data_IF_800748510317
#
_entry.id   IF_800748510317
#
_cell.length_a   1.000
_cell.length_b   1.000
_cell.length_c   1.000
_cell.angle_alpha   90.00
_cell.angle_beta   90.00
_cell.angle_gamma   90.00
#
_symmetry.space_group_name_H-M   'P 1'
#
loop_
_entity.id
_entity.type
_entity.pdbx_description
1 polymer ?
#
# COMPACT_ATOMS: atom_id res chain seq x y z
N UNK A 1 90.69 -10.99 -10.98
CA UNK A 1 90.07 -11.35 -11.98
C UNK A 1 88.95 -13.01 -11.35
N UNK A 2 87.62 -12.74 -11.91
CA UNK A 2 87.41 -14.12 -12.24
C UNK A 2 85.58 -14.03 -12.32
N UNK A 3 84.89 -13.84 -13.32
CA UNK A 3 83.53 -13.69 -13.37
C UNK A 3 82.74 -14.77 -13.19
N UNK A 4 81.96 -15.08 -11.96
CA UNK A 4 81.06 -16.94 -12.44
C UNK A 4 79.43 -16.35 -12.72
N UNK A 5 78.99 -16.02 -13.54
CA UNK A 5 77.81 -16.31 -13.81
C UNK A 5 76.88 -16.87 -13.18
N UNK A 6 76.09 -16.50 -12.46
CA UNK A 6 74.97 -17.40 -12.19
C UNK A 6 73.24 -16.85 -12.38
N UNK A 7 72.79 -17.63 -12.72
CA UNK A 7 71.24 -17.86 -13.50
C UNK A 7 70.08 -16.85 -12.61
N UNK A 8 69.46 -15.72 -13.04
CA UNK A 8 68.50 -15.30 -12.77
C UNK A 8 67.13 -16.58 -12.55
N UNK A 9 66.68 -17.02 -11.75
CA UNK A 9 65.63 -17.88 -11.58
C UNK A 9 64.29 -16.80 -11.34
N UNK A 10 63.41 -16.63 -12.36
CA UNK A 10 62.35 -16.08 -11.91
C UNK A 10 61.22 -16.60 -11.36
N UNK A 11 61.35 -16.46 -10.54
CA UNK A 11 59.95 -16.85 -9.71
C UNK A 11 58.57 -16.64 -10.37
N UNK A 12 57.71 -17.30 -10.65
CA UNK A 12 56.54 -17.14 -11.51
C UNK A 12 55.52 -17.51 -9.87
N UNK A 13 55.24 -16.78 -9.51
CA UNK A 13 54.24 -16.39 -8.02
C UNK A 13 52.47 -16.64 -9.22
N UNK A 14 52.10 -17.74 -8.74
CA UNK A 14 50.84 -18.01 -9.62
C UNK A 14 49.72 -17.25 -8.58
N UNK A 15 49.00 -16.31 -8.71
CA UNK A 15 48.36 -15.85 -7.96
C UNK A 15 47.13 -16.45 -8.14
N UNK A 16 46.49 -17.60 -7.02
CA UNK A 16 44.89 -17.80 -7.20
C UNK A 16 44.19 -17.17 -7.15
N UNK A 17 43.69 -16.56 -8.01
CA UNK A 17 42.07 -15.28 -8.13
C UNK A 17 41.06 -16.34 -7.63
N UNK A 18 41.27 -16.51 -6.20
CA UNK A 18 40.30 -16.82 -5.61
C UNK A 18 38.26 -16.03 -6.30
N UNK A 19 37.98 -15.61 -7.18
CA UNK A 19 36.68 -15.52 -7.72
C UNK A 19 35.47 -15.53 -6.21
N UNK A 20 35.25 -14.10 -5.87
CA UNK A 20 34.29 -14.07 -4.90
C UNK A 20 33.49 -14.04 -5.67
N UNK A 21 32.67 -15.19 -5.75
CA UNK A 21 31.04 -15.52 -6.05
C UNK A 21 30.47 -14.84 -5.23
N UNK A 22 29.84 -13.54 -5.63
CA UNK A 22 29.27 -12.98 -5.26
C UNK A 22 27.39 -13.57 -5.24
N UNK A 23 27.01 -13.78 -3.63
CA UNK A 23 25.56 -14.21 -3.78
C UNK A 23 24.70 -13.24 -3.76
N UNK A 24 24.70 -13.52 -5.18
CA UNK A 24 23.15 -12.36 -5.12
C UNK A 24 22.07 -12.74 -3.96
N UNK A 25 22.12 -12.40 -3.38
CA UNK A 25 20.44 -12.27 -2.11
C UNK A 25 19.63 -11.66 -3.21
N UNK A 26 18.78 -12.35 -3.60
CA UNK A 26 17.48 -11.88 -4.38
C UNK A 26 16.33 -11.47 -3.48
N UNK A 27 17.24 -10.16 -3.88
CA UNK A 27 15.82 -9.03 -3.05
C UNK A 27 14.72 -9.27 -3.72
N UNK A 28 13.84 -9.05 -3.26
CA UNK A 28 12.35 -9.24 -3.96
C UNK A 28 12.51 -7.54 -4.31
N UNK A 29 12.57 -7.75 -5.72
CA UNK A 29 11.88 -6.84 -6.76
C UNK A 29 11.48 -5.33 -6.02
N UNK A 30 12.38 -4.67 -4.73
CA UNK A 30 12.34 -3.45 -4.32
C UNK A 30 12.44 -2.22 -5.73
N UNK A 31 11.39 -1.68 -6.29
CA UNK A 31 11.28 -1.13 -7.32
C UNK A 31 11.67 0.35 -6.31
N UNK A 32 12.55 1.04 -5.71
CA UNK A 32 12.38 1.84 -5.14
C UNK A 32 12.31 3.61 -5.44
N UNK A 33 10.97 4.20 -4.96
CA UNK A 33 10.80 5.46 -5.14
C UNK A 33 11.77 6.50 -6.04
N UNK A 34 11.63 7.06 -6.63
CA UNK A 34 12.50 8.68 -7.15
C UNK A 34 12.10 9.46 -5.87
N UNK A 35 13.07 10.48 -6.03
CA UNK A 35 12.78 11.62 -5.00
C UNK A 35 11.18 11.81 -5.59
N UNK A 36 11.04 12.26 -6.37
CA UNK A 36 9.96 12.89 -6.90
C UNK A 36 8.59 12.45 -6.91
N UNK A 37 7.24 13.23 -6.87
CA UNK A 37 5.80 12.29 -7.48
C UNK A 37 5.82 10.86 -8.09
N UNK A 38 5.42 10.17 -8.00
CA UNK A 38 5.91 8.91 -8.63
C UNK A 38 4.14 8.09 -8.78
N UNK A 39 4.26 6.87 -8.90
CA UNK A 39 3.39 6.04 -9.06
C UNK A 39 3.71 4.70 -9.25
N UNK A 40 3.46 4.34 -7.90
CA UNK A 40 4.41 2.73 -7.61
C UNK A 40 3.20 2.06 -8.00
N UNK A 41 3.70 1.30 -8.69
CA UNK A 41 2.10 -0.71 -8.59
C UNK A 41 2.89 -1.64 -8.55
N UNK A 42 2.23 -2.28 -7.84
CA UNK A 42 2.51 -4.34 -7.61
C UNK A 42 2.37 -4.54 -9.05
N UNK A 43 3.79 -5.64 -9.23
CA UNK A 43 3.71 -6.14 -10.20
C UNK A 43 2.69 -7.47 -10.18
N UNK A 44 2.40 -7.71 -9.20
CA UNK A 44 2.27 -9.03 -9.22
C UNK A 44 2.59 -10.60 -9.89
N UNK A 45 4.06 -10.45 -9.47
CA UNK A 45 4.66 -11.18 -10.24
C UNK A 45 5.62 -12.46 -9.80
N UNK A 46 5.29 -12.58 -8.14
CA UNK A 46 5.35 -13.29 -7.32
C UNK A 46 4.23 -14.50 -6.90
N UNK A 47 4.48 -15.52 -7.98
CA UNK A 47 2.91 -16.20 -8.52
C UNK A 47 3.38 -17.63 -8.82
N UNK A 48 2.43 -18.23 -8.76
CA UNK A 48 2.31 -19.75 -9.31
C UNK A 48 2.69 -19.94 -10.46
N UNK A 49 2.26 -19.31 -11.48
CA UNK A 49 2.39 -18.81 -13.05
C UNK A 49 3.67 -18.33 -13.69
N UNK A 50 4.57 -17.95 -12.58
CA UNK A 50 6.07 -17.36 -12.64
C UNK A 50 6.81 -18.63 -13.17
N UNK A 51 7.66 -19.38 -13.89
CA UNK A 51 8.02 -19.74 -13.86
C UNK A 51 9.92 -20.45 -13.42
N UNK A 52 9.94 -18.69 -13.20
CA UNK A 52 11.25 -18.79 -12.53
C UNK A 52 11.20 -18.70 -11.05
N UNK A 53 9.90 -18.23 -10.45
CA UNK A 53 9.89 -18.26 -8.93
C UNK A 53 8.81 -19.53 -8.77
N UNK A 54 8.33 -20.27 -9.37
CA UNK A 54 7.76 -21.72 -9.32
C UNK A 54 7.92 -22.89 -10.54
N UNK A 55 9.51 -23.40 -10.24
CA UNK A 55 9.53 -24.21 -11.26
C UNK A 55 8.67 -25.16 -11.97
N UNK A 56 8.26 -25.46 -13.34
CA UNK A 56 7.63 -26.57 -13.57
C UNK A 56 7.85 -27.79 -13.29
N UNK A 57 6.88 -28.57 -12.45
CA UNK A 57 6.48 -29.99 -11.96
C UNK A 57 7.31 -29.86 -10.29
N UNK A 58 7.81 -28.34 -9.55
CA UNK A 58 7.95 -28.39 -8.16
C UNK A 58 6.32 -28.12 -7.70
N UNK A 59 5.94 -28.98 -6.75
CA UNK A 59 4.40 -28.94 -6.45
C UNK A 59 4.02 -28.03 -4.67
N UNK A 60 5.79 -27.56 -4.02
CA UNK A 60 5.80 -27.32 -3.01
C UNK A 60 5.57 -25.33 -3.39
N UNK A 61 4.77 -24.48 -2.89
CA UNK A 61 5.02 -23.55 -3.12
C UNK A 61 6.08 -22.49 -2.48
N UNK A 62 6.70 -22.10 -3.68
CA UNK A 62 7.59 -21.39 -3.77
C UNK A 62 7.37 -20.00 -3.67
N UNK A 63 6.45 -19.19 -4.08
CA UNK A 63 5.89 -17.58 -4.50
C UNK A 63 5.25 -17.08 -3.02
N UNK A 64 5.28 -16.33 -3.30
CA UNK A 64 4.36 -15.64 -2.34
C UNK A 64 3.21 -14.57 -2.50
N UNK A 65 2.05 -15.26 -3.42
CA UNK A 65 1.14 -15.63 -3.54
C UNK A 65 0.95 -13.39 -4.12
N UNK A 66 1.69 -12.90 -5.58
CA UNK A 66 1.61 -11.77 -5.28
C UNK A 66 2.03 -10.44 -4.91
N UNK A 67 2.19 -10.98 -3.50
CA UNK A 67 3.24 -9.92 -2.41
C UNK A 67 4.03 -8.96 -3.22
N UNK A 68 3.75 -7.72 -2.79
CA UNK A 68 4.44 -6.21 -2.94
C UNK A 68 5.56 -6.00 -1.69
N UNK A 69 6.32 -4.86 -2.19
CA UNK A 69 6.65 -4.35 -0.93
C UNK A 69 7.32 -2.93 -2.03
N UNK A 70 6.50 -1.82 -1.45
CA UNK A 70 6.22 -0.73 -2.38
C UNK A 70 6.70 0.59 -1.02
N UNK A 71 7.90 1.50 -2.12
CA UNK A 71 8.25 2.53 -1.48
C UNK A 71 8.22 3.45 -2.18
N UNK A 72 7.31 5.04 -1.20
CA UNK A 72 7.12 6.34 -1.96
C UNK A 72 8.65 6.94 -1.98
N UNK A 73 9.05 7.22 -0.38
CA UNK A 73 10.27 7.90 -0.06
C UNK A 73 9.80 9.38 -0.03
N UNK A 74 10.15 10.09 -0.68
CA UNK A 74 9.99 11.38 -0.94
C UNK A 74 8.76 12.10 -1.72
N UNK A 75 8.10 13.28 -1.47
CA UNK A 75 6.85 13.86 -1.71
C UNK A 75 5.63 12.76 -2.11
N UNK A 76 4.80 13.27 -2.88
CA UNK A 76 3.75 12.92 -2.65
C UNK A 76 3.48 11.92 -3.96
N UNK A 77 3.37 10.59 -3.39
CA UNK A 77 3.50 9.21 -4.10
C UNK A 77 2.49 8.36 -3.95
N UNK A 78 1.94 7.91 -4.83
CA UNK A 78 0.81 6.77 -5.37
C UNK A 78 0.92 5.39 -5.19
N UNK A 79 0.77 4.50 -4.00
CA UNK A 79 1.10 3.18 -3.88
C UNK A 79 -0.17 2.82 -4.68
N UNK A 80 0.13 1.58 -5.22
CA UNK A 80 -0.76 0.67 -5.44
C UNK A 80 0.05 -1.07 -5.13
N UNK A 81 -1.04 -1.44 -4.33
CA UNK A 81 -0.23 -3.11 -4.10
C UNK A 81 -0.59 -4.02 -5.50
N UNK A 82 -2.30 -3.94 -5.62
CA UNK A 82 -3.24 -4.85 -6.13
C UNK A 82 -3.54 -5.93 -5.87
N UNK A 83 -2.67 -7.17 -5.67
CA UNK A 83 -3.15 -8.86 -5.25
C UNK A 83 -1.67 -8.75 -4.37
N UNK A 84 -2.52 -9.56 -3.65
CA UNK A 84 -1.43 -10.44 -2.45
C UNK A 84 -1.34 -9.56 -1.21
N UNK A 85 -0.41 -9.65 -0.22
CA UNK A 85 -0.94 -9.51 1.62
C UNK A 85 0.72 -8.42 1.02
N UNK A 86 0.32 -6.76 0.52
CA UNK A 86 1.32 -6.70 0.10
C UNK A 86 2.08 -5.15 1.16
N UNK A 87 3.07 -4.59 1.69
CA UNK A 87 3.83 -4.18 2.54
C UNK A 87 4.03 -2.68 1.69
N UNK A 88 3.45 -1.32 1.67
CA UNK A 88 3.67 -0.20 1.38
C UNK A 88 3.67 0.68 2.58
N UNK A 89 5.27 1.39 2.24
CA UNK A 89 5.72 2.92 3.15
C UNK A 89 5.64 3.83 2.46
N UNK A 90 5.05 4.52 2.69
CA UNK A 90 4.47 6.09 1.88
C UNK A 90 6.09 6.82 1.94
N UNK A 91 6.27 7.15 3.08
CA UNK A 91 7.72 8.04 3.41
C UNK A 91 7.00 9.17 3.72
N UNK A 92 8.05 10.11 3.55
CA UNK A 92 7.65 11.82 3.15
C UNK A 92 7.04 12.37 2.74
N UNK A 93 5.77 12.86 2.82
CA UNK A 93 4.89 13.38 1.80
C UNK A 93 3.15 13.96 2.41
N UNK A 94 2.60 13.69 1.04
CA UNK A 94 1.33 13.15 1.07
C UNK A 94 0.49 12.78 0.77
N UNK A 95 0.89 11.23 0.77
CA UNK A 95 1.14 9.39 -0.36
C UNK A 95 -0.59 9.63 0.07
N UNK A 96 -0.72 8.78 -1.12
CA UNK A 96 -1.76 7.98 -1.53
C UNK A 96 -1.96 6.49 -1.55
N UNK A 97 -2.45 5.65 -0.69
CA UNK A 97 -2.14 4.50 -0.38
C UNK A 97 -3.06 3.36 -0.76
N UNK A 98 -2.62 2.27 -1.41
CA UNK A 98 -3.81 1.38 -1.82
C UNK A 98 -3.57 0.49 -2.16
N UNK A 99 -3.49 -0.26 -0.93
CA UNK A 99 -3.38 -2.07 -0.42
C UNK A 99 -3.49 -3.12 -2.03
N UNK A 100 -5.01 -2.77 -2.06
CA UNK A 100 -5.54 -3.08 -3.47
C UNK A 100 -6.52 -4.68 -3.13
N UNK A 101 -7.66 -5.66 -3.99
CA UNK A 101 -7.86 -6.37 -3.97
C UNK A 101 -7.35 -7.44 -3.19
N UNK A 102 -7.56 -8.71 -2.01
CA UNK A 102 -7.63 -10.00 -2.12
C UNK A 102 -7.07 -11.32 -3.09
N UNK A 103 -7.84 -10.75 -4.05
CA UNK A 103 -7.90 -12.30 -5.18
C UNK A 103 -8.83 -13.39 -4.93
N UNK A 104 -9.11 -13.48 -3.60
CA UNK A 104 -10.02 -14.62 -3.29
C UNK A 104 -9.20 -16.11 -3.05
N UNK A 105 -7.77 -15.98 -2.81
CA UNK A 105 -7.10 -17.50 -2.60
C UNK A 105 -7.01 -17.76 -1.45
N UNK A 106 -6.95 -16.61 -0.12
CA UNK A 106 -6.72 -16.54 1.03
C UNK A 106 -6.82 -14.81 1.12
N UNK A 107 -7.51 -14.65 2.87
CA UNK A 107 -7.60 -13.29 3.27
C UNK A 107 -5.74 -13.16 3.56
N UNK A 108 -5.69 -12.54 2.32
CA UNK A 108 -4.06 -11.49 2.24
C UNK A 108 -4.69 -10.41 3.60
N UNK A 109 -3.89 -9.61 3.49
CA UNK A 109 -3.83 -8.34 4.34
C UNK A 109 -2.51 -7.36 3.77
N UNK A 110 -3.16 -5.96 3.95
CA UNK A 110 -1.77 -5.01 3.69
C UNK A 110 -1.54 -4.93 4.82
N UNK A 111 -0.15 -4.07 4.99
CA UNK A 111 0.31 -3.19 5.72
C UNK A 111 0.95 -2.04 5.16
N UNK A 112 0.15 -0.62 5.53
CA UNK A 112 0.10 0.33 4.83
C UNK A 112 0.89 0.98 6.42
N UNK A 113 1.95 2.12 5.77
CA UNK A 113 2.87 2.77 6.32
C UNK A 113 2.76 4.04 6.01
N UNK A 114 1.51 5.05 6.23
CA UNK A 114 1.96 6.82 5.79
C UNK A 114 3.40 7.24 5.38
N UNK A 115 3.55 7.80 6.48
CA UNK A 115 5.12 8.33 7.22
C UNK A 115 4.56 9.61 7.69
N UNK A 116 5.74 10.66 7.80
CA UNK A 116 5.47 12.64 7.72
C UNK A 116 4.70 12.85 6.40
N UNK A 117 3.54 13.11 6.70
CA UNK A 117 2.76 13.46 5.41
C UNK A 117 1.30 13.73 6.10
N UNK A 118 0.38 14.58 5.08
CA UNK A 118 -1.11 14.11 5.17
C UNK A 118 -1.91 13.13 4.16
N UNK A 119 -1.72 11.99 4.75
CA UNK A 119 -1.47 10.73 3.88
C UNK A 119 -3.35 9.91 3.89
N UNK A 120 -3.57 9.79 2.33
CA UNK A 120 -5.06 9.24 2.10
C UNK A 120 -4.64 7.71 1.64
N UNK A 121 -5.25 6.71 3.10
CA UNK A 121 -5.26 5.45 2.44
C UNK A 121 -7.01 5.24 1.94
N UNK A 122 -6.67 4.38 1.21
CA UNK A 122 -7.84 4.39 0.29
C UNK A 122 -8.48 3.00 -0.18
N UNK A 123 -9.40 1.93 1.05
CA UNK A 123 -9.70 1.09 1.25
C UNK A 123 -11.24 1.16 0.40
N UNK A 124 -11.79 -0.43 -0.52
CA UNK A 124 -12.44 -0.32 -1.68
C UNK A 124 -13.24 -1.91 -1.37
N UNK A 125 -14.38 -2.26 -1.34
CA UNK A 125 -14.64 -3.75 -1.17
C UNK A 125 -14.18 -4.47 -2.18
N UNK A 126 -13.65 -5.77 -1.85
CA UNK A 126 -12.78 -6.58 -2.02
C UNK A 126 -11.00 -6.06 -1.81
N UNK A 127 -10.51 -4.96 -0.99
CA UNK A 127 -9.36 -5.11 -0.75
C UNK A 127 -8.28 -5.62 0.90
N UNK A 128 -10.08 -6.17 1.18
CA UNK A 128 -9.48 -6.84 2.64
C UNK A 128 -9.28 -6.40 4.17
N UNK A 129 -8.66 -7.46 4.91
CA UNK A 129 -8.35 -7.14 6.16
C UNK A 129 -7.23 -6.37 6.57
N UNK A 130 -6.99 -5.21 5.83
CA UNK A 130 -5.50 -4.27 6.37
C UNK A 130 -5.74 -3.57 7.51
N UNK A 131 -4.21 -3.20 7.80
CA UNK A 131 -4.09 -2.04 8.83
C UNK A 131 -2.87 -1.47 8.35
N UNK A 132 -3.62 0.02 8.40
CA UNK A 132 -3.19 1.18 8.28
C UNK A 132 -2.50 2.21 9.15
N UNK A 133 -1.41 2.82 9.47
CA UNK A 133 -0.79 3.85 10.34
C UNK A 133 -0.35 4.89 9.35
N UNK A 134 -1.35 5.52 9.91
CA UNK A 134 -0.97 7.24 9.36
C UNK A 134 0.44 7.82 10.06
N UNK A 135 1.02 7.39 10.99
CA UNK A 135 2.39 8.39 11.54
C UNK A 135 1.34 9.80 11.65
N UNK A 136 2.94 10.22 11.47
CA UNK A 136 2.80 12.21 11.91
C UNK A 136 2.65 13.27 10.74
N UNK A 137 0.99 13.07 11.02
CA UNK A 137 0.46 14.13 10.18
C UNK A 137 -1.36 14.63 10.32
N UNK A 138 -2.00 14.83 9.25
CA UNK A 138 -3.36 14.77 9.17
C UNK A 138 -3.86 13.67 8.28
N UNK A 139 -3.90 12.12 8.72
CA UNK A 139 -3.91 11.14 7.18
C UNK A 139 -5.74 11.34 7.61
N UNK A 140 -5.90 10.47 6.40
CA UNK A 140 -7.61 10.21 6.30
C UNK A 140 -7.75 8.83 5.52
N UNK A 141 -8.51 7.96 6.23
CA UNK A 141 -8.77 6.78 5.46
C UNK A 141 -10.29 6.98 5.13
N UNK A 142 -10.18 6.16 3.79
CA UNK A 142 -11.63 6.26 2.78
C UNK A 142 -12.00 4.95 2.47
N UNK A 143 -13.46 4.75 2.72
CA UNK A 143 -13.88 3.60 2.06
C UNK A 143 -14.76 3.79 1.54
N UNK A 144 -14.64 3.36 0.22
CA UNK A 144 -15.12 3.59 -1.16
C UNK A 144 -15.02 2.59 -2.27
N UNK A 145 -15.60 2.07 -3.18
CA UNK A 145 -15.15 2.03 -4.39
C UNK A 145 -14.70 2.28 -5.51
N UNK A 146 -13.47 2.13 -5.94
CA UNK A 146 -12.81 2.89 -7.23
C UNK A 146 -13.77 2.91 -8.31
N UNK A 147 -13.55 4.16 -8.93
CA UNK A 147 -13.65 4.53 -10.09
C UNK A 147 -13.01 3.89 -11.09
N UNK A 148 -13.39 2.84 -11.79
CA UNK A 148 -12.53 1.65 -12.58
C UNK A 148 -12.72 2.35 -13.92
N UNK A 149 -11.78 2.24 -14.85
CA UNK A 149 -11.85 1.89 -16.41
C UNK A 149 -12.53 1.37 -16.69
N UNK A 150 -12.95 0.72 -18.12
CA UNK A 150 -13.57 -0.43 -18.72
C UNK A 150 -13.00 -1.79 -18.56
N UNK A 151 -11.38 -1.73 -18.57
CA UNK A 151 -10.44 -2.76 -18.25
C UNK A 151 -10.86 -3.30 -16.82
N UNK A 152 -11.38 -2.70 -15.76
CA UNK A 152 -10.91 -2.62 -14.31
C UNK A 152 -9.94 -2.09 -13.47
N UNK A 153 -9.17 -1.49 -14.35
CA UNK A 153 -8.05 -0.52 -13.92
C UNK A 153 -8.45 0.66 -13.37
N UNK A 154 -7.91 0.96 -12.16
CA UNK A 154 -8.10 2.30 -11.40
C UNK A 154 -7.99 3.08 -12.97
N UNK A 155 -8.95 4.36 -12.26
CA UNK A 155 -8.91 5.40 -12.96
C UNK A 155 -8.37 6.64 -12.77
N UNK A 156 -7.37 6.92 -12.72
CA UNK A 156 -6.01 7.88 -12.38
C UNK A 156 -6.33 9.25 -13.45
N UNK A 157 -6.40 10.61 -12.03
CA UNK A 157 -5.97 11.73 -12.64
C UNK A 157 -5.33 12.49 -12.52
N UNK A 158 -5.22 13.86 -13.14
CA UNK A 158 -4.48 15.15 -12.81
C UNK A 158 -4.97 15.73 -11.80
N UNK A 159 -4.11 15.76 -10.64
CA UNK A 159 -4.52 16.93 -10.03
C UNK A 159 -3.43 17.61 -9.07
N UNK A 160 -2.92 18.76 -9.33
CA UNK A 160 -1.82 19.10 -8.72
C UNK A 160 -0.81 18.82 -9.18
N UNK A 161 -0.24 18.72 -10.38
CA UNK A 161 0.85 18.19 -10.54
C UNK A 161 1.38 16.77 -10.23
N UNK A 162 0.30 15.72 -9.72
CA UNK A 162 0.47 14.56 -9.72
C UNK A 162 -0.84 13.48 -10.17
N UNK A 163 -0.73 12.46 -10.49
CA UNK A 163 -2.16 11.11 -10.51
C UNK A 163 -2.58 11.21 -9.55
N UNK A 164 -3.49 11.13 -9.47
CA UNK A 164 -4.74 10.50 -8.16
C UNK A 164 -5.63 9.89 -8.45
N UNK A 165 -6.09 8.54 -7.13
CA UNK A 165 -7.30 7.75 -8.03
C UNK A 165 -8.71 8.56 -7.90
N UNK A 166 -9.59 7.93 -8.17
CA UNK A 166 -10.83 8.33 -7.89
C UNK A 166 -11.86 7.20 -7.49
N UNK A 167 -12.72 7.65 -6.22
CA UNK A 167 -13.74 6.54 -5.67
C UNK A 167 -14.95 6.97 -5.61
N UNK A 168 -16.12 6.57 -5.64
CA UNK A 168 -17.17 6.66 -5.81
C UNK A 168 -18.32 6.18 -4.29
N UNK A 169 -18.16 7.61 -3.19
CA UNK A 169 -18.77 7.40 -1.84
C UNK A 169 -20.44 7.44 -1.53
N UNK A 170 -20.93 8.20 -2.74
CA UNK A 170 -21.68 9.19 -2.35
C UNK A 170 -23.26 7.97 -2.05
N UNK A 171 -23.44 7.49 -3.37
CA UNK A 171 -24.76 6.65 -3.59
C UNK A 171 -24.61 5.11 -3.64
N UNK A 172 -24.28 4.45 -2.27
CA UNK A 172 -23.81 3.05 -1.44
C UNK A 172 -24.75 2.93 -0.37
N UNK A 173 -25.87 2.74 -0.54
CA UNK A 173 -26.88 2.54 0.74
C UNK A 173 -26.06 1.21 1.23
N UNK A 174 -26.15 0.47 0.24
CA UNK A 174 -25.71 -0.88 0.93
C UNK A 174 -24.33 -0.86 1.80
N UNK A 175 -23.79 0.29 1.92
CA UNK A 175 -22.39 0.02 2.62
C UNK A 175 -22.47 1.38 4.14
N UNK A 176 -21.65 0.30 5.05
CA UNK A 176 -21.92 1.45 6.28
C UNK A 176 -20.49 1.07 6.89
N UNK A 177 -20.44 1.87 8.21
CA UNK A 177 -19.14 1.75 8.56
C UNK A 177 -19.79 1.79 10.15
N UNK A 178 -18.77 0.87 11.01
CA UNK A 178 -18.73 1.32 12.78
C UNK A 178 -17.36 1.62 13.08
N UNK A 179 -17.16 2.56 13.96
CA UNK A 179 -15.83 2.80 14.63
C UNK A 179 -15.68 2.20 15.86
N UNK A 180 -14.89 1.09 16.31
CA UNK A 180 -14.72 0.52 17.34
C UNK A 180 -13.46 1.26 17.90
N UNK A 181 -13.33 1.79 19.31
CA UNK A 181 -11.99 1.97 19.35
C UNK A 181 -11.31 0.69 20.62
N UNK A 182 -10.58 0.69 19.97
CA UNK A 182 -9.03 -0.56 20.41
C UNK A 182 -9.29 -0.87 22.61
N UNK A 183 -9.32 -0.96 23.05
CA UNK A 183 -8.91 -1.12 24.45
C UNK A 183 -7.69 -1.34 24.84
N UNK A 184 -7.09 -0.56 25.54
CA UNK A 184 -5.49 -0.91 25.52
C UNK A 184 -4.64 -2.26 26.25
N UNK A 185 -5.52 -2.45 26.62
CA UNK A 185 -5.45 -4.62 27.24
C UNK A 185 -5.17 -5.13 25.92
N UNK A 186 -5.96 -4.40 24.59
CA UNK A 186 -5.77 -6.03 23.56
C UNK A 186 -4.81 -6.31 22.92
N UNK A 187 -3.77 -5.10 23.21
CA UNK A 187 -2.28 -4.75 22.89
C UNK A 187 -2.28 -4.81 21.42
N UNK A 188 -2.98 -4.66 20.42
CA UNK A 188 -3.74 -4.88 19.13
C UNK A 188 -2.52 -3.92 18.37
N UNK A 189 -1.99 -2.69 18.99
CA UNK A 189 -1.07 -1.70 18.27
C UNK A 189 -1.77 -1.38 17.17
N UNK A 190 -3.09 -1.24 17.18
CA UNK A 190 -4.04 -0.76 16.74
C UNK A 190 -4.77 0.76 17.92
N UNK A 191 -5.42 1.85 17.44
CA UNK A 191 -6.00 2.52 18.28
C UNK A 191 -7.77 2.35 17.70
N UNK A 192 -8.06 2.47 16.46
CA UNK A 192 -9.48 1.88 16.14
C UNK A 192 -9.33 0.78 15.13
N UNK A 193 -10.60 0.04 15.10
CA UNK A 193 -10.96 -0.86 14.16
C UNK A 193 -12.03 0.48 13.15
N UNK A 194 -11.95 -0.17 12.35
CA UNK A 194 -12.85 -0.18 11.43
C UNK A 194 -13.86 -1.09 10.61
N UNK A 195 -14.51 -1.12 11.18
CA UNK A 195 -16.09 -2.42 10.55
C UNK A 195 -16.54 -1.82 9.46
N UNK A 196 -16.14 -2.52 8.50
CA UNK A 196 -17.18 -2.05 7.30
C UNK A 196 -18.29 -3.39 6.90
N UNK A 197 -19.46 -2.86 6.40
CA UNK A 197 -20.45 -3.68 6.19
C UNK A 197 -20.88 -3.55 5.01
N UNK A 198 -21.80 -4.81 4.42
CA UNK A 198 -21.94 -4.58 2.42
C UNK A 198 -23.29 -5.55 3.25
N UNK A 199 -24.80 -5.09 3.27
CA UNK A 199 -25.81 -4.99 3.02
C UNK A 199 -25.88 -5.74 4.42
N UNK A 200 -25.52 -5.00 5.51
CA UNK A 200 -25.69 -5.28 6.77
C UNK A 200 -24.70 -6.50 7.04
N UNK A 201 -24.26 -7.38 6.65
CA UNK A 201 -23.20 -8.30 6.90
C UNK A 201 -21.88 -7.48 7.26
N UNK A 202 -21.14 -8.02 8.01
CA UNK A 202 -20.12 -7.33 8.23
C UNK A 202 -18.98 -8.09 7.51
N UNK A 203 -17.92 -7.38 6.58
CA UNK A 203 -17.22 -7.99 5.86
C UNK A 203 -16.12 -7.71 6.35
N UNK A 204 -15.88 -6.74 6.60
CA UNK A 204 -14.26 -6.95 6.78
C UNK A 204 -14.20 -5.91 8.36
N UNK A 205 -13.07 -6.34 8.78
CA UNK A 205 -12.29 -5.14 10.00
C UNK A 205 -11.11 -4.70 9.57
N UNK A 206 -10.97 -3.16 9.04
CA UNK A 206 -10.02 -2.64 9.28
C UNK A 206 -9.05 -2.34 10.32
N UNK A 207 -7.78 -2.14 10.31
CA UNK A 207 -6.91 -1.69 11.35
C UNK A 207 -6.49 -0.31 11.29
N UNK A 208 -6.34 0.67 12.34
CA UNK A 208 -6.30 2.21 11.97
C UNK A 208 -5.20 2.79 13.26
N UNK A 209 -4.15 3.02 13.38
CA UNK A 209 -3.38 3.65 14.26
C UNK A 209 -3.16 4.92 13.58
N UNK A 210 -3.05 6.12 14.64
CA UNK A 210 -2.60 7.54 14.07
C UNK A 210 -3.27 7.55 13.01
N UNK A 211 -4.52 7.97 12.52
CA UNK A 211 -5.28 8.10 12.22
C UNK A 211 -6.37 9.60 12.13
N UNK A 212 -6.47 10.39 11.93
CA UNK A 212 -7.12 11.78 12.28
C UNK A 212 -8.85 11.63 11.57
N UNK A 213 -8.70 11.11 10.44
CA UNK A 213 -9.62 11.65 9.50
C UNK A 213 -10.91 9.94 8.98
N UNK A 214 -11.52 9.79 9.51
CA UNK A 214 -12.50 8.57 8.54
C UNK A 214 -13.50 8.92 7.65
N UNK A 215 -13.40 8.42 6.25
CA UNK A 215 -14.60 8.88 5.28
C UNK A 215 -15.34 7.51 4.74
N UNK A 216 -16.53 7.46 5.24
CA UNK A 216 -17.20 6.33 4.91
C UNK A 216 -18.64 6.80 3.88
N UNK A 217 -19.20 5.12 3.03
CA UNK A 217 -20.52 5.67 2.16
C UNK A 217 -21.55 6.52 3.29
N UNK A 218 -22.26 7.23 2.78
CA UNK A 218 -23.73 7.83 3.25
C UNK A 218 -24.79 7.71 3.00
N UNK A 219 -24.49 6.34 2.21
CA UNK A 219 -25.55 5.98 1.01
C UNK A 219 -26.64 7.19 0.19
N UNK A 220 -26.06 8.03 0.09
CA UNK A 220 -27.13 9.50 -0.25
C UNK A 220 -26.01 10.17 -1.34
N UNK A 221 -26.49 10.43 -2.41
CA UNK A 221 -25.92 11.03 -3.50
C UNK A 221 -25.11 12.21 -3.15
N UNK A 222 -24.29 12.56 -3.68
CA UNK A 222 -23.27 13.67 -3.25
C UNK A 222 -22.98 14.07 -1.90
N UNK A 223 -22.72 12.95 -1.10
CA UNK A 223 -22.71 12.71 0.64
C UNK A 223 -21.66 11.92 1.00
N UNK A 224 -20.81 12.12 2.20
CA UNK A 224 -19.97 11.59 2.94
C UNK A 224 -20.14 11.33 4.20
N UNK A 225 -20.23 10.34 5.08
CA UNK A 225 -20.08 10.19 6.61
C UNK A 225 -18.57 10.69 6.99
N UNK A 226 -18.33 11.05 7.52
CA UNK A 226 -17.14 11.64 8.12
C UNK A 226 -17.18 11.43 9.46
N UNK A 227 -16.00 11.01 9.96
CA UNK A 227 -15.49 10.78 11.11
C UNK A 227 -14.18 11.32 11.98
N UNK A 228 -14.10 12.58 12.87
CA UNK A 228 -12.86 12.38 13.28
C UNK A 228 -12.44 11.76 14.63
N UNK A 229 -11.55 11.51 14.51
CA UNK A 229 -10.86 10.34 15.34
C UNK A 229 -10.02 10.69 16.42
N UNK A 230 -9.81 12.24 16.44
CA UNK A 230 -9.28 12.65 17.44
C UNK A 230 -9.72 13.29 17.94
N UNK A 231 -10.99 13.05 18.42
CA UNK A 231 -12.23 13.58 19.21
C UNK A 231 -12.34 12.66 19.98
N UNK A 232 -12.59 12.81 21.69
CA UNK A 232 -12.63 11.60 22.82
C UNK A 232 -13.88 10.41 22.41
N UNK A 233 -14.98 11.05 21.98
CA UNK A 233 -15.97 10.40 21.23
C UNK A 233 -16.25 10.58 19.94
N UNK A 234 -15.51 9.53 18.72
CA UNK A 234 -15.21 9.85 17.24
C UNK A 234 -16.76 9.18 17.19
N UNK A 235 -17.63 10.13 16.28
CA UNK A 235 -19.04 9.79 15.75
C UNK A 235 -18.83 10.18 14.01
N UNK A 236 -19.74 10.13 13.20
CA UNK A 236 -19.73 10.03 11.82
C UNK A 236 -20.88 10.96 12.03
N UNK A 237 -20.75 12.03 11.06
CA UNK A 237 -21.69 13.12 10.83
C UNK A 237 -21.62 13.30 9.36
N UNK A 238 -22.67 13.48 8.40
CA UNK A 238 -23.00 13.60 7.17
C UNK A 238 -22.17 14.78 6.24
N UNK A 239 -21.35 14.70 5.33
CA UNK A 239 -21.19 15.96 4.90
C UNK A 239 -21.39 16.22 3.27
N UNK A 240 -21.34 17.24 2.38
CA UNK A 240 -21.71 16.97 0.98
C UNK A 240 -20.15 17.52 0.39
N UNK A 241 -19.85 16.12 -0.65
CA UNK A 241 -18.78 15.96 -1.12
C UNK A 241 -17.92 17.09 -1.76
N UNK A 242 -18.86 18.10 -1.93
CA UNK A 242 -18.37 19.93 -2.28
C UNK A 242 -17.85 20.23 -1.66
N UNK A 243 -17.33 20.08 0.37
CA UNK A 243 -17.12 21.20 1.20
C UNK A 243 -16.03 20.10 1.23
N UNK A 244 -15.72 18.72 0.59
CA UNK A 244 -14.24 18.43 0.89
C UNK A 244 -13.45 19.03 0.02
N UNK A 245 -12.11 19.89 0.52
CA UNK A 245 -11.23 20.11 -0.30
C UNK A 245 -9.92 19.54 -0.69
N UNK A 246 -9.11 20.03 -1.58
CA UNK A 246 -7.60 19.91 -1.84
C UNK A 246 -7.76 18.14 -2.51
N UNK A 247 -6.64 17.29 -1.93
CA UNK A 247 -6.73 16.05 -3.10
C UNK A 247 -7.53 15.29 -2.04
N UNK A 248 -8.39 15.36 -1.27
CA UNK A 248 -9.24 14.61 -0.80
C UNK A 248 -10.16 15.19 -1.57
N UNK A 249 -10.97 16.42 -1.38
CA UNK A 249 -11.70 16.23 -2.68
C UNK A 249 -12.03 16.04 -3.89
N UNK A 250 -10.24 16.19 -4.22
CA UNK A 250 -10.65 15.51 -5.74
C UNK A 250 -10.84 13.98 -6.08
N UNK A 251 -10.62 13.26 -4.93
CA UNK A 251 -10.46 12.00 -5.00
C UNK A 251 -12.06 11.27 -4.61
N UNK A 252 -12.76 11.74 -4.51
CA UNK A 252 -14.28 11.93 -3.73
C UNK A 252 -14.85 12.58 -4.49
N UNK A 253 -14.43 13.37 -5.45
CA UNK A 253 -15.77 14.54 -5.97
C UNK A 253 -16.78 13.76 -6.94
N UNK A 254 -17.77 14.26 -6.82
CA UNK A 254 -18.88 13.72 -7.95
C UNK A 254 -18.07 13.50 -9.41
N UNK A 255 -18.56 12.21 -9.77
CA UNK A 255 -18.45 11.99 -11.29
C UNK A 255 -18.75 13.64 -12.40
#
# INVERSE_FOLDING_TARGET
MSRTTLRRLAAVSVVAAVAATTVSASMANIAPGTPKKDVHIGLDNDNADNPFIQPPGVVAKQHMDNTDVLFGRAKEDLLVGKLGGDTEIGGSGADILVGGPEGGVAPNSDVLLGGPGNDINIWAPGDGSDAYVGEDGRDTMVFAPFVTKSNGDLKLQWHQGRKIPRVDIGDKPQFRCEIVKVPKREELGAQFLVRFFANDTLAVTVRQKDVEKLLCPAGQANRARVADLTRKHPAFYTVRLNRLGGTLGAIVAAP
#
